data_IF_852660855259
#
_entry.id   IF_852660855259
#
_cell.length_a   1.000
_cell.length_b   1.000
_cell.length_c   1.000
_cell.angle_alpha   90.00
_cell.angle_beta   90.00
_cell.angle_gamma   90.00
#
_symmetry.space_group_name_H-M   'P 1'
#
loop_
_entity.id
_entity.type
_entity.pdbx_description
1 polymer ?
#
# COMPACT_ATOMS: atom_id res chain seq x y z
N UNK A 1 1.32 12.19 22.45
CA UNK A 1 0.28 11.19 22.32
C UNK A 1 -0.87 11.93 21.29
N UNK A 2 -0.64 12.34 19.59
CA UNK A 2 -1.76 13.01 19.20
C UNK A 2 -3.15 11.90 18.65
N UNK A 3 -4.60 12.91 18.98
CA UNK A 3 -5.64 11.76 18.55
C UNK A 3 -6.02 12.70 17.82
N UNK A 4 -7.18 12.20 16.68
CA UNK A 4 -7.68 13.17 15.40
C UNK A 4 -9.02 12.14 15.24
N UNK A 5 -10.23 12.26 14.73
CA UNK A 5 -11.26 11.76 14.09
C UNK A 5 -11.13 11.88 13.06
N UNK A 6 -11.28 10.94 11.98
CA UNK A 6 -10.91 10.63 10.23
C UNK A 6 -12.12 9.93 10.23
N UNK A 7 -13.38 9.92 9.56
CA UNK A 7 -14.67 9.12 9.21
C UNK A 7 -13.73 8.72 7.83
N UNK A 8 -14.21 7.66 7.57
CA UNK A 8 -14.10 6.24 6.15
C UNK A 8 -12.58 5.98 6.71
N UNK A 9 -12.02 5.82 7.34
CA UNK A 9 -10.82 5.55 7.57
C UNK A 9 -10.84 4.29 8.37
N UNK A 10 -9.55 3.51 7.83
CA UNK A 10 -9.55 1.88 8.58
C UNK A 10 -8.09 1.66 8.53
N UNK A 11 -7.34 0.94 9.84
CA UNK A 11 -6.34 0.51 9.52
C UNK A 11 -5.84 -0.92 9.01
N UNK A 12 -6.78 -1.55 9.38
CA UNK A 12 -6.96 -2.89 8.81
C UNK A 12 -7.38 -3.32 7.62
N UNK A 13 -8.19 -2.37 7.02
CA UNK A 13 -8.78 -2.43 5.94
C UNK A 13 -7.56 -1.84 4.53
N UNK A 14 -7.01 -0.72 5.30
CA UNK A 14 -5.68 -0.54 4.36
C UNK A 14 -4.51 -1.69 4.38
N UNK A 15 -4.10 -2.06 5.82
CA UNK A 15 -3.04 -3.13 5.98
C UNK A 15 -3.39 -4.30 4.86
N UNK A 16 -4.80 -5.04 4.82
CA UNK A 16 -5.35 -6.12 4.27
C UNK A 16 -5.38 -5.48 2.39
N UNK A 17 -5.14 -4.42 2.16
CA UNK A 17 -5.79 -4.14 0.86
C UNK A 17 -3.98 -3.97 0.20
N UNK A 18 -3.12 -4.77 0.70
CA UNK A 18 -1.40 -4.07 0.96
C UNK A 18 -1.26 -3.13 0.14
N UNK A 19 -2.19 -2.16 0.24
CA UNK A 19 -1.38 -0.53 -0.08
C UNK A 19 0.06 -0.17 0.65
N UNK A 20 0.47 -0.74 1.94
CA UNK A 20 1.07 -0.47 2.88
C UNK A 20 2.03 -1.47 3.37
N UNK A 21 2.72 -2.33 2.34
CA UNK A 21 3.61 -3.11 1.96
C UNK A 21 4.73 -3.46 4.16
N UNK A 22 4.79 -2.39 4.64
CA UNK A 22 6.04 -2.48 5.35
C UNK A 22 5.32 -1.92 6.94
N UNK A 23 3.80 -1.86 6.84
CA UNK A 23 3.24 -1.67 8.17
C UNK A 23 3.64 -3.12 9.09
N UNK A 24 3.79 -2.67 10.43
CA UNK A 24 3.67 -4.26 11.90
C UNK A 24 3.01 -4.16 12.17
N UNK A 25 1.97 -5.06 11.47
CA UNK A 25 0.61 -5.27 12.44
C UNK A 25 0.81 -5.87 14.16
N UNK A 26 0.30 -4.97 15.33
CA UNK A 26 0.47 -5.80 16.60
C UNK A 26 -0.54 -6.86 16.88
N UNK A 27 -1.59 -5.98 16.61
CA UNK A 27 -2.79 -7.02 17.08
C UNK A 27 -4.02 -5.98 15.72
N UNK A 28 -5.44 -6.50 15.74
CA UNK A 28 -6.35 -5.99 15.17
C UNK A 28 -6.43 -4.25 15.49
N UNK A 29 -6.54 -3.61 14.80
CA UNK A 29 -6.43 -2.05 14.73
C UNK A 29 -5.33 -1.19 15.34
N UNK A 30 -3.58 -2.05 15.25
CA UNK A 30 -3.04 -1.82 16.02
C UNK A 30 -1.73 -2.09 15.10
N UNK A 31 -0.79 -0.97 14.86
CA UNK A 31 0.02 -1.06 14.18
C UNK A 31 1.03 -0.17 14.57
N UNK A 32 2.49 -0.60 13.59
CA UNK A 32 3.47 0.01 13.56
C UNK A 32 3.57 0.40 12.63
N UNK A 33 3.80 1.64 12.26
CA UNK A 33 3.41 2.48 11.06
C UNK A 33 4.87 3.30 10.12
N UNK A 34 5.76 3.26 9.31
CA UNK A 34 6.87 3.38 9.09
C UNK A 34 6.87 3.99 7.56
N UNK A 35 7.33 5.02 7.76
CA UNK A 35 7.51 6.01 6.51
C UNK A 35 9.15 6.91 6.97
N UNK A 36 9.73 6.59 5.90
CA UNK A 36 11.59 7.01 5.63
C UNK A 36 12.19 6.71 6.97
N UNK A 37 12.59 7.60 7.84
CA UNK A 37 13.33 7.28 8.85
C UNK A 37 12.44 7.57 10.04
N UNK A 38 11.10 7.57 9.56
CA UNK A 38 10.32 7.95 11.47
C UNK A 38 9.38 6.63 11.26
N UNK A 39 9.04 6.49 12.79
CA UNK A 39 8.05 5.25 12.48
C UNK A 39 6.69 6.19 13.92
N UNK A 40 6.07 5.40 14.30
CA UNK A 40 5.17 5.55 14.86
C UNK A 40 4.07 4.51 15.37
N UNK A 41 3.55 4.38 16.53
CA UNK A 41 2.65 3.45 17.26
C UNK A 41 1.23 4.19 16.36
N UNK A 42 0.09 3.56 15.79
CA UNK A 42 -1.29 3.99 15.61
C UNK A 42 -2.07 3.02 16.32
N UNK A 43 -3.27 3.49 16.84
CA UNK A 43 -4.45 2.31 17.23
C UNK A 43 -5.50 3.17 16.99
N UNK A 44 -6.48 2.66 16.17
CA UNK A 44 -7.68 2.65 15.90
C UNK A 44 -8.83 2.10 16.57
N UNK A 45 -9.69 3.80 16.87
CA UNK A 45 -10.80 3.09 18.43
C UNK A 45 -12.38 3.94 17.55
N UNK A 46 -12.79 3.47 16.49
CA UNK A 46 -14.19 3.63 15.77
C UNK A 46 -12.93 4.50 14.49
N UNK A 47 -13.63 5.88 14.72
CA UNK A 47 -13.21 6.87 14.12
C UNK A 47 -11.95 7.58 14.38
N UNK A 48 -11.59 7.15 15.36
CA UNK A 48 -10.65 8.24 16.37
C UNK A 48 -9.04 7.48 15.58
N UNK A 49 -8.05 7.53 15.35
CA UNK A 49 -6.75 7.71 15.18
C UNK A 49 -6.24 7.94 16.62
N UNK A 50 -5.26 7.22 17.30
CA UNK A 50 -4.58 7.45 18.67
C UNK A 50 -2.89 7.18 18.24
N UNK A 51 -2.58 8.25 17.36
CA UNK A 51 -1.24 8.18 17.55
C UNK A 51 -0.16 8.45 18.21
N UNK A 52 1.26 7.60 18.36
CA UNK A 52 2.30 8.04 19.08
C UNK A 52 3.25 9.05 18.67
N UNK A 53 2.66 10.09 17.82
CA UNK A 53 3.38 11.23 17.98
C UNK A 53 3.12 12.55 18.33
N UNK A 54 3.87 13.78 18.41
CA UNK A 54 3.56 15.17 19.08
C UNK A 54 2.46 16.10 17.44
N UNK A 55 1.76 16.89 18.18
CA UNK A 55 1.11 17.28 17.22
C UNK A 55 2.21 17.87 15.95
N UNK A 56 3.28 18.79 15.74
CA UNK A 56 3.90 19.17 14.78
C UNK A 56 4.06 18.43 13.79
N UNK A 57 5.09 16.92 14.14
CA UNK A 57 4.84 15.61 13.39
C UNK A 57 3.47 15.24 12.19
N UNK A 58 2.51 15.41 13.48
CA UNK A 58 1.22 14.91 12.95
C UNK A 58 1.35 15.80 11.18
N UNK A 59 1.55 17.06 11.49
CA UNK A 59 0.79 18.33 10.53
C UNK A 59 1.55 18.15 9.56
N UNK A 60 3.21 18.12 9.66
CA UNK A 60 4.55 17.81 8.81
C UNK A 60 4.52 16.61 8.15
N UNK A 61 4.08 15.87 8.48
CA UNK A 61 4.25 14.02 7.90
C UNK A 61 3.02 13.29 7.35
N UNK A 62 2.53 12.99 9.12
CA UNK A 62 1.43 12.10 9.09
C UNK A 62 -0.13 12.55 7.83
N UNK A 63 -0.11 13.60 8.08
CA UNK A 63 -1.13 14.30 7.73
C UNK A 63 -1.33 13.60 6.19
N UNK A 64 0.00 13.72 5.84
CA UNK A 64 0.26 13.79 3.82
C UNK A 64 0.27 12.66 3.61
N UNK A 65 1.20 11.94 4.65
CA UNK A 65 1.17 10.22 4.46
C UNK A 65 -0.02 9.14 4.45
N UNK A 66 -1.13 9.86 5.69
CA UNK A 66 -2.80 9.26 5.77
C UNK A 66 -3.06 9.49 4.69
N UNK A 67 -3.05 10.60 3.74
CA UNK A 67 -3.94 11.22 2.52
C UNK A 67 -5.49 11.69 3.14
N UNK A 68 -4.69 12.66 3.86
CA UNK A 68 -5.87 12.89 4.93
C UNK A 68 -6.91 14.36 4.32
N UNK A 69 -6.34 15.07 2.92
CA UNK A 69 -6.84 15.89 2.53
C UNK A 69 -7.96 15.77 1.46
N UNK A 70 -7.64 14.65 1.24
CA UNK A 70 -9.11 13.76 0.39
C UNK A 70 -10.08 13.57 0.80
N UNK A 71 -11.76 14.39 0.64
CA UNK A 71 -12.93 13.75 0.80
C UNK A 71 -12.92 12.16 0.75
N UNK A 72 -12.57 11.43 1.23
CA UNK A 72 -12.81 9.96 1.24
C UNK A 72 -14.44 9.51 1.31
N UNK A 73 -15.18 10.21 2.01
CA UNK A 73 -16.85 10.50 1.92
C UNK A 73 -17.50 10.59 0.44
N UNK A 74 -16.85 11.67 -0.06
CA UNK A 74 -17.07 12.00 -1.99
C UNK A 74 -16.48 11.00 -2.66
N UNK A 75 -15.31 10.53 -2.66
CA UNK A 75 -14.56 9.52 -3.82
C UNK A 75 -15.77 8.40 -3.14
N UNK A 76 -15.96 7.62 -1.80
CA UNK A 76 -17.11 6.61 -1.51
C UNK A 76 -18.56 6.96 -2.41
N UNK A 77 -18.81 7.63 -2.46
CA UNK A 77 -20.28 7.93 -2.81
C UNK A 77 -20.30 7.91 -4.44
N UNK A 78 -19.27 8.64 -5.18
CA UNK A 78 -19.06 8.72 -6.41
C UNK A 78 -18.13 7.60 -7.17
N UNK A 79 -18.42 5.89 -6.64
CA UNK A 79 -18.06 5.27 -6.36
C UNK A 79 -19.49 4.39 -6.34
N UNK A 80 -20.14 4.46 -5.45
CA UNK A 80 -21.19 3.78 -4.91
C UNK A 80 -22.57 3.88 -6.10
N UNK A 81 -22.49 5.15 -6.87
CA UNK A 81 -23.61 6.08 -7.39
C UNK A 81 -22.94 5.69 -8.65
N UNK A 82 -21.69 4.94 -9.30
CA UNK A 82 -21.32 4.93 -10.77
C UNK A 82 -22.31 3.50 -10.79
N UNK A 83 -22.00 2.52 -10.07
CA UNK A 83 -22.79 1.13 -10.72
C UNK A 83 -23.53 0.69 -9.43
N UNK A 84 -24.49 0.02 -10.00
CA UNK A 84 -25.06 -0.56 -8.54
C UNK A 84 -24.13 -1.79 -7.91
N UNK A 85 -23.33 -2.34 -8.92
CA UNK A 85 -22.53 -4.04 -8.14
C UNK A 85 -21.26 -3.14 -7.30
N UNK A 86 -21.12 -2.00 -7.49
CA UNK A 86 -19.62 -1.07 -6.54
C UNK A 86 -20.82 -0.83 -5.75
N UNK A 87 -21.56 -0.82 -4.95
CA UNK A 87 -22.46 -0.59 -3.83
C UNK A 87 -21.92 -1.49 -2.37
N UNK A 88 -21.98 -2.51 -2.90
CA UNK A 88 -21.18 -3.94 -1.85
C UNK A 88 -19.85 -3.27 -1.53
N UNK A 89 -19.03 -2.98 -2.40
CA UNK A 89 -17.42 -3.18 -2.35
C UNK A 89 -17.43 -1.83 -2.03
N UNK A 90 -18.13 -0.55 -2.01
CA UNK A 90 -17.75 0.73 -1.75
C UNK A 90 -18.29 0.33 0.42
N UNK A 91 -19.28 -0.33 0.65
CA UNK A 91 -19.57 -0.59 1.74
C UNK A 91 -18.35 -1.08 2.71
N UNK A 92 -17.83 -1.80 1.89
CA UNK A 92 -16.92 -2.71 2.31
C UNK A 92 -15.57 -2.08 2.55
N UNK A 93 -15.18 -1.30 1.80
CA UNK A 93 -13.96 -1.06 1.50
C UNK A 93 -13.70 0.55 1.73
N UNK A 94 -14.97 1.41 2.72
CA UNK A 94 -15.28 2.56 2.55
C UNK A 94 -13.88 2.99 3.46
N UNK A 95 -13.35 2.60 4.48
CA UNK A 95 -12.02 2.80 5.21
C UNK A 95 -10.97 3.22 4.49
N UNK A 96 -10.56 2.77 3.15
CA UNK A 96 -9.22 2.51 2.34
C UNK A 96 -8.78 4.06 1.98
N UNK A 97 -7.83 4.74 2.20
CA UNK A 97 -7.30 5.64 2.39
C UNK A 97 -5.78 4.99 1.62
N UNK A 98 -5.67 5.93 -0.04
CA UNK A 98 -4.32 5.80 -0.40
C UNK A 98 -2.94 6.51 0.57
N UNK A 99 -2.19 5.64 0.55
CA UNK A 99 -0.87 6.11 1.97
C UNK A 99 0.15 6.72 0.83
N UNK A 100 0.88 7.93 0.97
CA UNK A 100 1.52 8.74 0.69
C UNK A 100 2.58 7.87 1.09
N UNK A 101 3.29 7.52 0.62
CA UNK A 101 5.18 6.42 0.61
C UNK A 101 6.17 7.12 -0.14
N UNK A 102 7.38 6.63 0.15
CA UNK A 102 8.99 6.93 -0.67
C UNK A 102 8.52 6.15 -1.91
N UNK A 103 8.90 7.57 -2.91
CA UNK A 103 8.91 7.05 -4.22
C UNK A 103 9.66 5.39 -4.48
N UNK A 104 10.94 5.91 -3.91
CA UNK A 104 12.01 4.40 -4.46
C UNK A 104 11.07 2.91 -3.80
N UNK A 105 11.20 3.52 -3.04
CA UNK A 105 9.87 2.47 -2.33
C UNK A 105 8.93 1.37 -2.93
N UNK A 106 8.09 2.81 -3.55
CA UNK A 106 6.70 2.61 -4.30
C UNK A 106 7.49 1.85 -5.52
N UNK A 107 8.05 2.08 -6.52
CA UNK A 107 8.45 1.77 -7.41
C UNK A 107 8.74 0.05 -7.65
N UNK A 108 10.06 0.01 -6.10
CA UNK A 108 10.55 -1.38 -6.57
C UNK A 108 8.93 -1.74 -5.81
N UNK A 109 7.69 -1.34 -5.41
CA UNK A 109 6.94 -2.16 -4.75
C UNK A 109 6.02 -2.79 -5.96
N UNK A 110 6.35 -1.47 -6.85
CA UNK A 110 5.22 -1.81 -7.98
C UNK A 110 5.68 -2.94 -8.75
N UNK A 111 7.10 -2.69 -9.03
CA UNK A 111 7.39 -3.94 -10.25
C UNK A 111 7.01 -5.50 -10.04
N UNK A 112 7.66 -5.60 -7.95
CA UNK A 112 7.76 -6.51 -7.49
C UNK A 112 6.21 -7.14 -7.60
N UNK A 113 5.01 -6.47 -7.04
CA UNK A 113 3.89 -6.61 -7.46
C UNK A 113 2.94 -7.31 -8.64
N UNK A 114 3.45 -6.53 -9.56
CA UNK A 114 3.66 -6.65 -10.85
C UNK A 114 3.90 -8.23 -11.22
N UNK A 115 5.57 -8.62 -10.70
CA UNK A 115 5.77 -9.89 -11.51
C UNK A 115 5.17 -10.93 -10.75
N UNK A 116 5.04 -10.90 -8.86
CA UNK A 116 4.95 -11.70 -7.96
C UNK A 116 4.13 -12.10 -7.40
N UNK A 117 2.83 -10.94 -7.35
CA UNK A 117 1.52 -10.80 -6.54
C UNK A 117 2.00 -9.43 -5.42
N UNK A 118 0.54 -9.40 -5.24
CA UNK A 118 1.23 -8.12 -3.82
C UNK A 118 1.73 -9.08 -2.71
N UNK A 119 1.30 -10.22 -2.11
CA UNK A 119 1.60 -10.96 -0.67
C UNK A 119 3.03 -11.09 -0.76
N UNK A 120 3.57 -11.75 -2.29
CA UNK A 120 5.19 -11.95 -2.23
C UNK A 120 5.54 -10.60 -2.29
N UNK A 121 5.29 -9.64 -2.96
CA UNK A 121 5.70 -8.42 -2.98
C UNK A 121 6.19 -7.80 -1.59
N UNK A 122 5.04 -7.87 -0.81
CA UNK A 122 5.38 -8.16 0.64
C UNK A 122 5.86 -8.58 1.28
N UNK A 123 6.09 -9.37 1.38
CA UNK A 123 6.89 -10.25 2.27
C UNK A 123 8.77 -9.84 2.12
N UNK A 124 9.05 -9.52 0.40
CA UNK A 124 10.00 -9.13 -0.48
C UNK A 124 10.32 -7.77 -0.15
N UNK A 125 9.63 -6.57 0.05
CA UNK A 125 9.71 -5.56 0.37
C UNK A 125 10.18 -5.75 2.16
N UNK A 126 9.95 -6.49 2.90
CA UNK A 126 10.42 -6.62 4.48
C UNK A 126 11.74 -7.37 4.11
N UNK A 127 11.81 -8.23 3.70
CA UNK A 127 13.56 -8.46 3.30
C UNK A 127 14.42 -7.55 2.95
N UNK A 128 13.97 -7.05 1.69
CA UNK A 128 15.20 -5.87 1.84
C UNK A 128 15.13 -4.73 2.55
N UNK A 129 14.11 -4.32 3.36
CA UNK A 129 14.16 -3.32 4.38
C UNK A 129 15.23 -3.95 5.51
N UNK A 130 15.02 -5.76 6.06
CA UNK A 130 15.56 -5.96 6.98
C UNK A 130 16.97 -6.21 6.67
N UNK A 131 17.76 -6.65 5.43
CA UNK A 131 19.11 -7.07 4.90
C UNK A 131 19.58 -5.56 4.34
N UNK A 132 18.76 -4.93 4.10
CA UNK A 132 19.92 -3.73 3.23
C UNK A 132 19.45 -2.20 3.92
N UNK A 133 18.32 -2.48 4.63
CA UNK A 133 18.05 -0.46 5.72
C UNK A 133 18.69 -0.31 7.01
N UNK A 134 18.85 0.70 7.49
CA UNK A 134 19.31 0.97 8.53
C UNK A 134 18.63 0.17 9.83
N UNK A 135 19.17 -0.39 10.51
CA UNK A 135 18.13 -0.75 12.11
C UNK A 135 17.84 0.35 12.74
N UNK A 136 16.60 0.28 13.24
CA UNK A 136 16.07 0.78 14.20
C UNK A 136 15.66 0.24 15.10
N UNK A 137 15.37 0.81 16.50
CA UNK A 137 14.70 -0.23 17.74
C UNK A 137 13.77 1.16 18.47
N UNK A 138 12.93 0.52 18.80
CA UNK A 138 11.71 1.72 20.01
C UNK A 138 10.97 1.05 20.59
N UNK A 139 10.95 1.58 21.77
CA UNK A 139 9.34 0.54 22.20
C UNK A 139 8.24 1.15 22.13
N UNK A 140 7.92 1.95 21.58
CA UNK A 140 6.40 2.71 21.07
C UNK A 140 5.38 2.05 22.19
N UNK A 141 6.04 2.39 23.38
CA UNK A 141 5.13 2.30 24.63
C UNK A 141 4.54 0.94 25.06
N UNK A 142 5.26 0.24 24.35
CA UNK A 142 4.58 -1.62 24.36
C UNK A 142 5.30 -2.17 25.70
N UNK A 143 6.54 -1.80 26.44
CA UNK A 143 7.21 -2.20 27.51
C UNK A 143 8.25 -3.17 26.52
N UNK A 144 8.13 -3.46 25.37
CA UNK A 144 8.91 -4.25 24.92
C UNK A 144 9.93 -3.18 23.37
N UNK A 145 10.84 -3.67 23.35
CA UNK A 145 11.94 -3.22 21.84
C UNK A 145 11.24 -3.92 20.73
N UNK A 146 10.69 -3.12 19.71
CA UNK A 146 9.98 -3.39 18.68
C UNK A 146 11.41 -3.11 17.55
N UNK A 147 11.64 -3.83 17.09
CA UNK A 147 12.92 -3.67 15.71
C UNK A 147 12.07 -3.34 14.72
N UNK A 148 12.13 -2.18 13.90
CA UNK A 148 11.98 -1.93 12.21
C UNK A 148 13.60 -1.47 11.93
N UNK A 149 13.08 -1.11 10.30
CA UNK A 149 14.08 -1.03 9.28
C UNK A 149 13.93 0.55 8.72
N UNK A 150 14.60 1.05 8.37
CA UNK A 150 14.64 2.23 7.02
C UNK A 150 14.88 1.66 6.26
N UNK A 151 13.55 1.89 5.07
CA UNK A 151 13.77 1.98 3.66
C UNK A 151 15.14 2.26 3.23
N UNK A 152 16.10 1.55 2.87
CA UNK A 152 17.54 1.96 1.88
C UNK A 152 17.53 2.98 0.69
N UNK A 153 17.91 4.00 0.71
CA UNK A 153 18.45 4.53 -0.46
C UNK A 153 19.34 3.99 -1.73
N UNK A 154 18.95 4.15 -3.16
CA UNK A 154 19.38 3.61 -3.98
C UNK A 154 21.21 3.45 -3.78
N UNK A 155 21.67 4.57 -3.10
CA UNK A 155 23.42 4.48 -3.01
C UNK A 155 23.65 3.84 -1.76
N UNK A 156 22.55 3.38 -0.86
CA UNK A 156 22.76 2.24 0.28
C UNK A 156 22.85 1.26 -0.17
N UNK A 157 21.50 0.77 -0.85
CA UNK A 157 20.88 -0.29 -1.55
C UNK A 157 22.06 -1.23 -2.31
N UNK A 158 22.91 -0.25 -3.56
CA UNK A 158 23.75 -0.34 -4.29
C UNK A 158 25.23 -0.88 -3.65
N UNK A 159 25.63 -0.53 -2.85
CA UNK A 159 26.30 -0.50 -2.07
C UNK A 159 26.68 -1.81 -1.57
N UNK A 160 25.90 -2.08 -0.59
CA UNK A 160 25.74 -3.11 -0.08
C UNK A 160 25.47 -4.50 -0.52
N UNK A 161 24.61 -4.58 -1.96
CA UNK A 161 24.49 -5.19 -3.07
C UNK A 161 26.01 -5.60 -3.30
N UNK A 162 26.61 -4.86 -3.67
CA UNK A 162 28.42 -4.96 -4.77
C UNK A 162 29.02 -5.34 -3.66
N UNK A 163 29.08 -5.63 -1.98
CA UNK A 163 29.79 -5.91 -1.29
C UNK A 163 29.29 -7.66 -0.83
N UNK A 164 28.23 -7.75 -1.38
CA UNK A 164 27.92 -9.98 -1.30
C UNK A 164 28.98 -10.20 -2.38
N UNK A 165 29.26 -11.29 -2.14
CA UNK A 165 30.43 -12.38 -2.69
C UNK A 165 29.11 -13.04 -3.39
N UNK A 166 27.82 -13.41 -3.30
CA UNK A 166 26.95 -14.22 -4.10
C UNK A 166 26.52 -13.83 -4.92
N UNK A 167 26.45 -15.72 -5.64
CA UNK A 167 25.69 -14.73 -7.34
C UNK A 167 24.12 -14.44 -7.45
N UNK A 168 24.02 -13.21 -7.79
CA UNK A 168 22.82 -12.68 -7.53
C UNK A 168 21.79 -12.92 -7.56
N UNK A 169 20.48 -13.61 -7.05
CA UNK A 169 19.27 -13.63 -7.35
C UNK A 169 18.73 -12.57 -8.35
N UNK A 170 17.66 -13.16 -9.01
CA UNK A 170 17.03 -12.17 -10.24
C UNK A 170 16.57 -11.09 -9.57
N UNK A 171 15.98 -10.81 -7.99
CA UNK A 171 15.62 -10.14 -7.33
C UNK A 171 16.98 -8.73 -6.87
N UNK A 172 18.16 -9.15 -6.89
CA UNK A 172 19.18 -8.80 -6.37
C UNK A 172 19.79 -8.12 -7.81
N UNK A 173 19.55 -8.87 -8.78
CA UNK A 173 20.60 -8.07 -10.03
C UNK A 173 19.26 -7.21 -10.49
N UNK A 174 17.64 -7.27 -10.57
CA UNK A 174 16.59 -6.22 -10.51
C UNK A 174 17.83 -5.28 -9.90
N UNK A 175 17.37 -5.21 -8.50
CA UNK A 175 17.83 -4.21 -7.55
C UNK A 175 18.98 -3.39 -7.96
N UNK A 176 20.12 -4.03 -8.35
CA UNK A 176 21.47 -3.55 -8.55
C UNK A 176 21.38 -2.40 -9.59
N UNK A 177 20.83 -3.15 -10.82
CA UNK A 177 20.39 -3.03 -11.91
C UNK A 177 19.40 -1.42 -11.70
N UNK A 178 18.54 -1.08 -11.20
CA UNK A 178 17.75 -0.24 -11.24
C UNK A 178 18.59 0.81 -10.29
N UNK A 179 19.23 0.76 -9.14
CA UNK A 179 19.97 1.64 -8.41
C UNK A 179 21.17 2.16 -9.42
N UNK A 180 21.86 1.41 -10.42
CA UNK A 180 22.82 1.69 -11.18
C UNK A 180 22.16 3.18 -11.88
N UNK A 181 20.56 2.84 -12.79
CA UNK A 181 20.28 3.60 -13.80
C UNK A 181 19.69 4.66 -12.85
N UNK A 182 19.16 4.79 -12.17
CA UNK A 182 19.00 5.93 -11.11
C UNK A 182 20.16 6.91 -10.91
N UNK A 183 21.25 6.25 -10.61
CA UNK A 183 22.30 6.65 -9.88
C UNK A 183 23.57 7.24 -10.82
N UNK A 184 22.84 6.70 -12.03
CA UNK A 184 24.32 7.31 -12.90
C UNK A 184 23.69 7.69 -14.81
N UNK A 185 22.29 6.74 -14.52
CA UNK A 185 21.72 6.79 -16.47
C UNK A 185 20.63 8.27 -16.26
N UNK A 186 20.49 8.81 -15.00
CA UNK A 186 19.33 9.61 -14.88
C UNK A 186 17.67 9.28 -15.30
N UNK A 187 17.59 7.74 -15.15
CA UNK A 187 16.89 7.12 -14.85
C UNK A 187 15.51 7.29 -14.14
N UNK A 188 14.83 8.26 -15.06
CA UNK A 188 13.25 8.90 -14.17
C UNK A 188 12.05 7.65 -13.56
N UNK A 189 11.74 7.28 -12.48
CA UNK A 189 10.92 6.41 -12.23
C UNK A 189 9.32 6.63 -12.24
N UNK A 190 8.98 7.89 -12.51
CA UNK A 190 7.99 8.49 -12.97
C UNK A 190 7.56 8.09 -14.37
N UNK A 191 8.52 8.67 -15.30
CA UNK A 191 8.21 8.36 -16.74
C UNK A 191 8.50 6.48 -17.08
N UNK A 192 9.03 5.45 -16.33
CA UNK A 192 8.93 4.45 -16.42
C UNK A 192 8.21 3.56 -15.00
N UNK A 193 7.54 4.41 -14.36
CA UNK A 193 6.44 3.57 -13.59
C UNK A 193 5.33 2.64 -14.30
N UNK A 194 4.78 1.92 -13.38
CA UNK A 194 3.80 1.11 -13.68
C UNK A 194 2.07 2.00 -13.42
N UNK A 195 1.35 1.51 -13.38
CA UNK A 195 -0.16 1.75 -13.25
C UNK A 195 -0.01 1.66 -11.45
N UNK A 196 -0.18 1.06 -11.04
CA UNK A 196 0.27 0.58 -9.81
C UNK A 196 1.33 1.81 -8.98
N UNK A 197 2.37 2.24 -9.48
CA UNK A 197 3.07 3.09 -9.32
C UNK A 197 2.59 4.51 -9.44
N UNK A 198 1.93 4.65 -10.47
CA UNK A 198 1.69 6.10 -10.43
C UNK A 198 0.40 5.92 -9.64
N UNK A 199 -0.72 4.97 -8.89
CA UNK A 199 -1.96 5.05 -8.30
C UNK A 199 -1.38 5.24 -6.90
N UNK A 200 -0.12 4.86 -6.69
CA UNK A 200 -0.05 4.25 -5.40
C UNK A 200 1.00 5.69 -4.88
N UNK A 201 1.86 6.61 -5.77
CA UNK A 201 3.18 7.22 -5.74
C UNK A 201 2.48 8.82 -6.46
N UNK A 202 2.16 8.66 -7.67
CA UNK A 202 1.63 10.06 -8.46
C UNK A 202 0.17 10.59 -7.82
N UNK A 203 -0.68 9.39 -7.24
CA UNK A 203 -1.54 9.92 -6.82
C UNK A 203 -2.74 10.00 -8.10
N UNK A 204 -2.75 9.16 -9.44
CA UNK A 204 -3.38 9.21 -10.61
C UNK A 204 -4.42 8.20 -9.76
N UNK A 205 -5.39 9.10 -9.78
CA UNK A 205 -6.89 8.10 -9.04
C UNK A 205 -6.94 7.54 -10.30
N UNK A 206 -7.08 7.50 -11.60
CA UNK A 206 -7.56 7.28 -13.07
C UNK A 206 -7.27 5.90 -13.35
N UNK A 207 -5.75 5.82 -12.49
CA UNK A 207 -4.84 4.07 -12.90
C UNK A 207 -6.22 3.03 -12.60
N UNK A 208 -6.07 2.24 -13.53
CA UNK A 208 -6.40 0.86 -13.00
C UNK A 208 -5.65 -0.16 -12.83
N UNK A 209 -4.61 -0.63 -11.92
CA UNK A 209 -3.73 -1.65 -12.15
C UNK A 209 -4.68 -3.27 -12.61
N UNK A 210 -3.94 -4.04 -13.50
CA UNK A 210 -4.18 -4.77 -14.20
C UNK A 210 -3.69 -6.59 -13.08
N UNK A 211 -3.09 -6.08 -12.08
CA UNK A 211 -2.50 -7.35 -10.91
C UNK A 211 -3.65 -7.35 -10.97
N UNK A 212 -3.53 -8.90 -10.54
CA UNK A 212 -4.19 -9.75 -10.19
C UNK A 212 -5.86 -9.61 -9.88
N UNK A 213 -6.51 -8.74 -10.76
CA UNK A 213 -7.56 -8.44 -10.48
C UNK A 213 -8.66 -9.26 -11.20
N UNK A 214 -8.23 -9.47 -12.37
CA UNK A 214 -8.47 -10.35 -13.79
C UNK A 214 -9.28 -11.48 -13.84
N UNK A 215 -8.01 -12.30 -13.08
CA UNK A 215 -8.92 -13.97 -13.03
C UNK A 215 -9.46 -14.22 -11.60
N UNK A 216 -9.21 -13.23 -10.58
CA UNK A 216 -9.88 -13.24 -9.16
C UNK A 216 -11.33 -12.67 -8.84
N UNK A 217 -11.73 -11.63 -9.91
CA UNK A 217 -12.87 -10.53 -9.94
C UNK A 217 -14.06 -11.88 -10.32
N UNK A 218 -13.61 -12.48 -11.52
CA UNK A 218 -14.58 -12.69 -12.12
C UNK A 218 -15.41 -14.68 -11.22
N UNK A 219 -14.12 -14.99 -10.67
CA UNK A 219 -14.81 -16.36 -9.81
C UNK A 219 -15.39 -15.48 -8.15
N UNK A 220 -14.54 -14.34 -7.88
CA UNK A 220 -15.68 -13.83 -6.44
C UNK A 220 -17.12 -13.37 -6.59
N UNK A 221 -17.22 -12.75 -8.21
CA UNK A 221 -18.38 -12.04 -8.17
C UNK A 221 -19.66 -13.01 -8.85
N UNK A 222 -19.16 -14.15 -9.18
CA UNK A 222 -20.25 -15.06 -9.76
C UNK A 222 -20.85 -14.69 -11.34
N UNK A 223 -19.74 -13.21 -11.26
CA UNK A 223 -19.85 -12.59 -12.99
C UNK A 223 -19.10 -13.23 -13.63
N UNK A 224 -19.70 -13.60 -15.39
CA UNK A 224 -18.74 -14.01 -16.23
C UNK A 224 -17.60 -12.74 -15.85
N UNK A 225 -16.25 -13.00 -16.68
CA UNK A 225 -14.68 -12.28 -16.74
C UNK A 225 -15.39 -11.02 -17.92
N UNK A 226 -16.19 -11.49 -18.45
CA UNK A 226 -16.69 -10.70 -19.81
C UNK A 226 -17.73 -9.91 -19.38
N UNK A 227 -18.67 -10.12 -18.22
CA UNK A 227 -19.63 -8.90 -17.68
C UNK A 227 -18.95 -8.00 -17.11
N UNK A 228 -17.43 -8.39 -15.81
CA UNK A 228 -17.40 -7.17 -15.33
C UNK A 228 -16.34 -6.57 -16.50
N UNK A 229 -15.67 -7.15 -17.75
CA UNK A 229 -15.38 -6.28 -18.44
C UNK A 229 -15.59 -5.52 -19.56
N UNK A 230 -17.25 -5.76 -19.78
CA UNK A 230 -18.50 -4.74 -20.37
C UNK A 230 -18.79 -3.63 -19.27
N UNK A 231 -18.24 -3.67 -17.87
CA UNK A 231 -18.47 -2.16 -16.69
C UNK A 231 -17.58 -1.47 -17.79
N UNK A 232 -17.99 -0.64 -18.45
CA UNK A 232 -17.47 0.57 -19.07
C UNK A 232 -16.84 1.36 -17.71
N UNK A 233 -15.49 1.74 -17.36
CA UNK A 233 -15.13 2.35 -16.18
C UNK A 233 -14.44 3.80 -16.32
N UNK A 234 -15.04 4.40 -18.15
CA UNK A 234 -14.79 5.28 -18.57
C UNK A 234 -15.60 6.29 -17.76
N UNK A 235 -15.31 7.89 -17.13
CA UNK A 235 -15.89 8.67 -16.15
C UNK A 235 -15.65 8.49 -14.90
N UNK A 236 -15.57 7.72 -14.64
CA UNK A 236 -15.16 7.03 -12.94
C UNK A 236 -13.43 7.54 -12.98
N UNK A 237 -13.41 9.03 -12.17
CA UNK A 237 -12.09 9.23 -11.88
C UNK A 237 -11.41 8.48 -10.50
N UNK A 238 -12.19 7.58 -9.71
CA UNK A 238 -12.00 7.25 -8.76
C UNK A 238 -11.66 5.48 -8.87
N UNK A 239 -10.75 5.55 -10.06
CA UNK A 239 -10.96 3.74 -10.50
C UNK A 239 -10.23 3.03 -9.55
N UNK A 240 -8.66 3.86 -9.57
CA UNK A 240 -7.31 3.50 -8.63
C UNK A 240 -8.08 3.09 -6.70
N UNK A 241 -9.12 3.60 -6.46
CA UNK A 241 -9.99 3.11 -4.79
C UNK A 241 -10.86 2.16 -5.21
N UNK A 242 -11.47 2.19 -6.09
CA UNK A 242 -12.35 1.34 -6.63
C UNK A 242 -11.56 -0.03 -6.96
N UNK A 243 -10.04 -0.32 -7.44
CA UNK A 243 -8.77 -1.29 -7.54
C UNK A 243 -8.80 -1.88 -6.16
N UNK A 244 -8.53 -1.17 -5.27
CA UNK A 244 -8.07 -1.29 -3.74
C UNK A 244 -9.89 -1.92 -2.89
N UNK A 245 -10.51 -1.27 -3.65
CA UNK A 245 -11.94 -1.70 -2.41
C UNK A 245 -12.30 -3.07 -3.28
N UNK A 246 -12.18 -3.46 -4.68
CA UNK A 246 -12.23 -4.71 -4.94
C UNK A 246 -11.18 -6.18 -4.65
N UNK A 247 -9.86 -5.59 -4.31
CA UNK A 247 -8.65 -6.43 -3.95
C UNK A 247 -9.04 -6.54 -2.31
N UNK A 248 -9.59 -6.08 -1.60
CA UNK A 248 -9.56 -5.79 -0.45
C UNK A 248 -10.68 -6.96 -0.12
N UNK A 249 -11.62 -7.40 -1.29
CA UNK A 249 -13.16 -7.43 -0.95
C UNK A 249 -12.49 -9.08 -1.42
N UNK A 250 -11.80 -9.12 -2.13
CA UNK A 250 -10.84 -10.57 -2.74
C UNK A 250 -10.57 -11.06 -1.61
N UNK A 251 -9.74 -10.65 -1.00
CA UNK A 251 -8.89 -11.12 -0.22
C UNK A 251 -9.18 -11.51 1.40
N UNK A 252 -10.43 -10.75 1.70
CA UNK A 252 -11.24 -11.00 2.34
C UNK A 252 -12.84 -10.88 2.24
N UNK A 253 -13.37 -11.93 1.70
CA UNK A 253 -14.71 -12.52 1.55
C UNK A 253 -15.57 -12.43 2.55
N UNK A 254 -17.08 -12.31 2.30
CA UNK A 254 -18.00 -12.23 3.13
C UNK A 254 -17.75 -13.74 3.94
N UNK A 255 -18.71 -14.10 5.14
CA UNK A 255 -18.52 -15.43 5.74
C UNK A 255 -19.27 -16.17 5.16
N UNK A 256 -20.71 -15.76 4.56
CA UNK A 256 -21.70 -16.26 4.20
C UNK A 256 -20.65 -17.24 2.69
N UNK A 257 -20.10 -16.36 2.14
CA UNK A 257 -19.08 -16.90 0.96
C UNK A 257 -18.07 -18.05 0.96
N UNK A 258 -16.89 -17.77 2.45
CA UNK A 258 -16.15 -18.74 3.33
C UNK A 258 -16.59 -20.26 2.99
N UNK A 259 -18.28 -20.54 3.03
CA UNK A 259 -18.45 -21.70 3.15
C UNK A 259 -18.19 -22.55 1.78
N UNK A 260 -17.51 -21.84 0.88
CA UNK A 260 -17.65 -22.75 -0.49
C UNK A 260 -16.35 -22.17 -1.33
N UNK A 261 -15.37 -21.99 -0.32
CA UNK A 261 -14.27 -22.06 -0.55
C UNK A 261 -13.12 -23.46 0.13
#
# INVERSE_FOLDING_TARGET
>A
MFVIEVPYFNLDQIYNSYIAPRWIKLSDSKYIIIHEDKAIKVEQTKERLIMGCIEDDFFNIWFEYFDLRVDYSKVNRNIKQFHRKFRTLSNRGSGIHLINQNEFEMFVYARLAQNLGFSKAREIMGRIANDYGKRRKNTFGTGNNITWYEWPSPEMLLDKLNKEKDRGTPIKSFLKKLCEAILYDNYSMKENGNDLFDLLFLRDLSKFPSIEVNETIAKNFKCDVDEFKEINLEGLKEKGVLYFYILHHIKNPPKEMQKWV
#
